data_IF_388001191271
#
_entry.id   IF_388001191271
#
_cell.length_a   1.000
_cell.length_b   1.000
_cell.length_c   1.000
_cell.angle_alpha   90.00
_cell.angle_beta   90.00
_cell.angle_gamma   90.00
#
_symmetry.space_group_name_H-M   'P 1'
#
loop_
_entity.id
_entity.type
_entity.pdbx_description
1 polymer ?
#
# COMPACT_ATOMS: atom_id res chain seq x y z
N UNK A 1 -28.03 -54.76 -4.86
CA UNK A 1 -27.20 -53.17 -4.45
C UNK A 1 -27.45 -52.39 -3.28
N UNK A 2 -27.08 -52.24 -2.40
CA UNK A 2 -27.30 -51.41 -1.21
C UNK A 2 -27.28 -50.28 -1.50
N UNK A 3 -28.49 -49.10 -1.11
CA UNK A 3 -28.42 -47.75 -1.15
C UNK A 3 -27.80 -47.43 -0.03
N UNK A 4 -26.85 -46.43 -0.55
CA UNK A 4 -25.73 -45.79 0.66
C UNK A 4 -27.09 -44.78 0.55
N UNK A 5 -27.41 -44.34 2.16
CA UNK A 5 -28.46 -43.16 2.27
C UNK A 5 -27.56 -41.76 2.16
N UNK A 6 -28.27 -41.00 1.19
CA UNK A 6 -27.43 -39.97 0.70
C UNK A 6 -27.30 -38.65 1.91
N UNK A 7 -28.28 -39.14 3.42
CA UNK A 7 -27.60 -38.78 4.20
C UNK A 7 -26.72 -38.95 5.25
N UNK A 8 -26.32 -40.21 4.83
CA UNK A 8 -24.95 -40.60 5.60
C UNK A 8 -23.44 -40.35 5.46
N UNK A 9 -23.70 -39.78 3.80
CA UNK A 9 -22.69 -39.61 2.94
C UNK A 9 -23.02 -37.77 3.48
N UNK A 10 -23.72 -37.33 3.24
CA UNK A 10 -23.85 -35.56 3.50
C UNK A 10 -23.15 -35.51 5.01
N UNK A 11 -23.75 -36.39 5.98
CA UNK A 11 -23.08 -36.45 7.45
C UNK A 11 -21.59 -36.54 7.46
N UNK A 12 -21.00 -37.62 6.94
CA UNK A 12 -19.29 -37.92 7.01
C UNK A 12 -19.27 -36.88 5.92
N UNK A 13 -19.48 -36.16 4.99
CA UNK A 13 -18.62 -34.70 4.76
C UNK A 13 -18.73 -33.67 5.64
N UNK A 14 -19.57 -33.43 6.30
CA UNK A 14 -19.36 -32.67 7.27
C UNK A 14 -19.15 -32.53 8.08
N UNK A 15 -18.79 -33.75 8.82
CA UNK A 15 -17.79 -34.05 9.75
C UNK A 15 -16.35 -33.76 9.44
N UNK A 16 -16.27 -34.67 8.23
CA UNK A 16 -14.68 -34.09 7.42
C UNK A 16 -14.56 -32.69 7.71
N UNK A 17 -15.43 -31.71 7.00
CA UNK A 17 -15.10 -30.78 6.77
C UNK A 17 -15.19 -29.79 8.37
N UNK A 18 -16.17 -30.17 9.78
CA UNK A 18 -15.61 -29.60 10.40
C UNK A 18 -14.14 -29.83 11.71
N UNK A 19 -13.85 -31.33 10.91
CA UNK A 19 -12.36 -31.21 11.96
C UNK A 19 -11.66 -31.17 10.74
N UNK A 20 -10.99 -30.51 9.62
CA UNK A 20 -10.61 -29.51 8.88
C UNK A 20 -10.54 -28.68 9.29
N UNK A 21 -11.59 -27.74 9.49
CA UNK A 21 -11.50 -26.46 10.21
C UNK A 21 -11.23 -26.14 11.66
N UNK A 22 -11.48 -27.24 12.30
CA UNK A 22 -10.81 -27.39 14.37
C UNK A 22 -9.65 -27.32 13.61
N UNK A 23 -8.89 -28.64 12.68
CA UNK A 23 -7.16 -27.95 12.52
C UNK A 23 -6.63 -26.91 11.87
N UNK A 24 -7.45 -26.18 11.27
CA UNK A 24 -6.93 -24.79 10.90
C UNK A 24 -7.18 -23.91 12.26
N UNK A 25 -8.14 -23.93 12.96
CA UNK A 25 -8.27 -23.01 13.99
C UNK A 25 -7.01 -23.17 14.92
N UNK A 26 -6.69 -24.45 15.21
CA UNK A 26 -5.86 -24.67 16.58
C UNK A 26 -4.16 -24.36 15.47
N UNK A 27 -4.17 -24.22 14.48
CA UNK A 27 -2.72 -23.76 13.82
C UNK A 27 -2.27 -22.48 14.07
N UNK A 28 -3.82 -21.70 13.31
CA UNK A 28 -3.73 -20.32 13.67
C UNK A 28 -3.50 -19.98 14.45
N UNK A 29 -4.30 -20.35 15.99
CA UNK A 29 -4.13 -20.10 17.48
C UNK A 29 -2.55 -20.39 17.80
N UNK A 30 -2.15 -21.35 17.53
CA UNK A 30 -0.41 -21.91 17.36
C UNK A 30 0.30 -20.88 17.50
N UNK A 31 0.05 -20.28 15.98
CA UNK A 31 0.75 -18.96 15.07
C UNK A 31 1.01 -17.93 15.80
N UNK A 32 -0.88 -17.22 16.39
CA UNK A 32 -1.12 -16.00 16.76
C UNK A 32 -0.16 -16.28 18.38
N UNK A 33 -0.04 -16.94 19.36
CA UNK A 33 0.15 -17.62 20.62
C UNK A 33 2.09 -17.47 20.31
N UNK A 34 2.55 -17.95 19.11
CA UNK A 34 4.04 -17.99 19.28
C UNK A 34 4.42 -16.74 18.70
N UNK A 35 3.79 -15.52 18.14
CA UNK A 35 3.78 -14.40 17.44
C UNK A 35 4.50 -13.33 18.65
N UNK A 36 2.79 -13.39 19.33
CA UNK A 36 2.82 -12.92 20.51
C UNK A 36 4.00 -12.73 21.68
N UNK A 37 4.56 -14.67 21.64
CA UNK A 37 5.46 -14.63 22.60
C UNK A 37 7.24 -14.13 21.94
N UNK A 38 6.86 -14.25 20.60
CA UNK A 38 8.04 -13.39 20.04
C UNK A 38 8.21 -12.08 20.33
N UNK A 39 6.89 -11.44 20.66
CA UNK A 39 6.95 -10.19 20.29
C UNK A 39 7.74 -9.84 22.29
N UNK A 40 6.99 -10.47 23.01
CA UNK A 40 7.29 -10.55 24.19
C UNK A 40 8.71 -10.19 24.51
N UNK A 41 9.73 -11.58 23.99
CA UNK A 41 10.76 -11.60 24.52
C UNK A 41 11.92 -10.88 23.62
N UNK A 42 11.48 -9.63 22.50
CA UNK A 42 11.95 -8.87 21.79
C UNK A 42 12.33 -7.37 23.11
N UNK A 43 11.23 -7.16 24.01
CA UNK A 43 11.38 -5.94 24.38
C UNK A 43 12.88 -6.04 25.68
N UNK A 44 13.36 -6.77 26.02
CA UNK A 44 14.33 -6.38 27.09
C UNK A 44 15.63 -6.16 26.12
N UNK A 45 15.48 -5.34 25.24
CA UNK A 45 17.05 -4.70 24.94
C UNK A 45 17.60 -4.23 25.73
N UNK A 46 18.76 -4.44 26.67
CA UNK A 46 19.30 -3.87 27.89
C UNK A 46 20.03 -2.36 26.66
N UNK A 47 19.56 -1.03 27.27
CA UNK A 47 19.84 -0.13 26.82
C UNK A 47 20.96 0.48 27.45
N UNK A 48 22.42 0.06 26.40
CA UNK A 48 23.55 0.41 26.62
C UNK A 48 23.93 1.72 26.42
N UNK A 49 24.25 2.44 27.29
CA UNK A 49 24.41 3.99 27.29
C UNK A 49 25.55 4.44 26.14
N UNK A 50 25.27 4.70 25.17
CA UNK A 50 25.56 5.25 23.51
C UNK A 50 26.65 6.91 24.65
N UNK A 51 27.76 6.83 24.70
CA UNK A 51 28.29 8.24 25.30
C UNK A 51 29.03 8.79 23.70
N UNK A 52 28.06 9.53 23.14
CA UNK A 52 27.97 10.20 22.16
C UNK A 52 29.45 11.52 22.41
N UNK A 53 30.62 11.38 22.36
CA UNK A 53 31.94 12.41 21.73
C UNK A 53 31.41 13.30 20.73
N UNK A 54 30.73 14.69 20.96
CA UNK A 54 31.51 15.71 19.90
C UNK A 54 32.26 16.23 20.35
N UNK A 55 33.07 16.06 18.81
CA UNK A 55 34.21 16.61 18.44
C UNK A 55 33.48 17.69 17.33
N UNK A 56 34.09 18.91 17.59
CA UNK A 56 33.82 20.25 17.71
C UNK A 56 33.99 20.21 16.12
N UNK A 57 33.57 20.38 15.31
CA UNK A 57 33.46 20.76 13.87
C UNK A 57 33.71 22.40 13.56
N UNK A 58 34.73 22.48 13.37
CA UNK A 58 35.06 24.33 13.50
C UNK A 58 34.77 24.87 12.13
N UNK A 59 33.91 25.70 11.97
CA UNK A 59 33.19 26.02 10.74
C UNK A 59 33.76 27.60 10.40
N UNK A 60 34.31 27.70 9.60
CA UNK A 60 35.25 29.05 8.95
C UNK A 60 34.43 29.32 8.01
N UNK A 61 33.83 30.78 7.81
CA UNK A 61 33.01 31.28 7.37
C UNK A 61 34.20 31.80 5.95
N UNK A 62 34.15 31.06 4.56
CA UNK A 62 34.44 31.64 3.77
C UNK A 62 33.14 32.55 2.99
N UNK A 63 33.16 34.15 2.98
CA UNK A 63 33.09 34.62 2.39
C UNK A 63 33.38 34.76 0.66
N UNK A 64 32.72 34.58 -0.41
CA UNK A 64 32.91 34.31 -1.58
C UNK A 64 32.00 34.68 -2.65
N UNK A 65 31.87 35.93 -3.61
CA UNK A 65 30.80 36.29 -4.64
C UNK A 65 31.13 35.35 -5.61
N UNK A 66 30.82 34.74 -6.25
CA UNK A 66 31.00 34.01 -7.45
C UNK A 66 30.35 34.91 -8.71
N UNK A 67 31.10 35.33 -8.58
CA UNK A 67 30.71 35.74 -10.53
C UNK A 67 30.73 34.59 -12.10
N UNK A 68 29.28 34.43 -12.22
CA UNK A 68 29.37 33.46 -13.30
C UNK A 68 28.90 34.34 -14.54
N UNK A 69 29.74 34.70 -15.56
CA UNK A 69 29.50 35.03 -16.78
C UNK A 69 28.54 33.94 -17.70
N UNK A 70 27.72 34.10 -18.30
CA UNK A 70 26.71 33.30 -19.41
C UNK A 70 26.03 34.46 -19.84
N UNK A 71 26.11 34.73 -21.06
CA UNK A 71 25.65 35.32 -21.95
C UNK A 71 24.63 34.83 -22.70
N UNK A 72 23.94 35.98 -23.21
CA UNK A 72 22.45 35.46 -23.05
C UNK A 72 21.72 34.86 -24.62
N UNK A 73 22.71 34.49 -25.40
CA UNK A 73 22.67 33.54 -26.72
C UNK A 73 22.81 32.23 -26.75
N UNK A 74 22.64 31.79 -25.68
CA UNK A 74 23.00 30.05 -25.50
C UNK A 74 21.68 29.60 -25.46
N UNK A 75 20.45 30.33 -24.95
CA UNK A 75 19.37 29.52 -24.43
C UNK A 75 18.25 29.20 -25.52
N UNK A 76 18.79 29.49 -26.72
CA UNK A 76 17.70 29.52 -27.75
C UNK A 76 16.98 28.59 -28.65
N UNK A 77 17.58 27.59 -28.55
CA UNK A 77 17.74 26.15 -28.93
C UNK A 77 17.43 24.79 -28.47
N UNK A 78 16.40 25.14 -27.36
CA UNK A 78 16.21 23.57 -26.16
C UNK A 78 14.12 24.10 -26.20
N UNK A 79 13.71 24.91 -27.04
CA UNK A 79 12.39 25.17 -27.42
C UNK A 79 11.40 24.48 -27.81
N UNK A 80 11.30 22.95 -27.62
CA UNK A 80 10.73 21.95 -28.33
C UNK A 80 10.16 20.57 -27.82
N UNK A 81 9.59 20.69 -26.36
CA UNK A 81 8.84 20.11 -25.90
C UNK A 81 7.82 20.47 -24.76
N UNK A 82 6.67 21.00 -25.03
CA UNK A 82 5.65 21.97 -23.93
C UNK A 82 5.23 20.76 -22.98
N UNK A 83 5.28 20.79 -21.68
CA UNK A 83 4.47 20.36 -20.40
C UNK A 83 5.51 21.65 -19.39
N UNK A 84 4.61 22.22 -18.98
CA UNK A 84 4.51 23.46 -18.06
C UNK A 84 5.32 23.07 -16.46
N UNK A 85 6.44 23.19 -16.79
CA UNK A 85 7.28 23.37 -15.49
C UNK A 85 8.03 24.25 -14.96
N UNK A 86 7.78 24.73 -13.65
CA UNK A 86 8.81 25.81 -13.06
C UNK A 86 9.84 25.32 -13.06
N UNK A 87 10.78 26.23 -12.61
CA UNK A 87 12.28 25.76 -12.41
C UNK A 87 13.21 25.48 -11.89
N UNK A 88 14.36 24.26 -12.19
CA UNK A 88 14.69 23.79 -11.72
C UNK A 88 15.43 24.03 -10.21
N UNK A 89 15.07 23.59 -9.43
CA UNK A 89 15.91 23.71 -7.61
C UNK A 89 16.74 22.95 -7.05
N UNK A 90 17.71 22.46 -6.66
CA UNK A 90 18.24 21.12 -6.58
C UNK A 90 18.42 20.97 -5.29
N UNK A 91 17.48 21.11 -4.60
CA UNK A 91 17.07 20.62 -3.40
C UNK A 91 16.18 18.91 -3.54
N UNK A 92 17.16 17.95 -2.52
CA UNK A 92 16.25 16.64 -2.82
C UNK A 92 14.92 17.11 -2.39
N UNK A 93 14.05 16.75 -3.72
CA UNK A 93 12.58 16.59 -3.26
C UNK A 93 12.40 15.18 -2.71
N UNK A 94 12.10 15.53 -1.19
CA UNK A 94 11.64 14.36 -0.43
C UNK A 94 10.36 14.24 -0.79
N UNK A 95 9.53 14.82 -1.15
CA UNK A 95 7.94 14.43 -1.93
C UNK A 95 8.17 13.57 -2.66
N UNK A 96 8.73 13.28 -3.80
CA UNK A 96 9.35 12.09 -4.76
C UNK A 96 9.68 11.32 -3.92
N UNK A 97 10.93 10.92 -2.91
CA UNK A 97 11.16 10.14 -2.18
C UNK A 97 9.96 9.73 -1.52
N UNK A 98 8.58 10.02 -0.72
CA UNK A 98 7.77 9.46 0.03
C UNK A 98 6.85 8.96 -1.28
N UNK A 99 6.39 9.70 -2.17
CA UNK A 99 5.55 9.28 -3.21
C UNK A 99 5.99 7.56 -3.92
N UNK A 100 7.18 7.82 -4.40
CA UNK A 100 8.43 6.18 -4.79
C UNK A 100 8.07 5.49 -3.94
N UNK A 101 7.93 5.30 -2.23
CA UNK A 101 7.72 4.35 -1.31
C UNK A 101 6.06 4.14 -1.20
N UNK A 102 5.38 5.35 -1.66
CA UNK A 102 4.15 5.10 -0.96
C UNK A 102 3.41 3.63 -2.30
N UNK A 103 3.81 3.87 -3.46
CA UNK A 103 3.59 3.56 -5.10
C UNK A 103 3.94 2.06 -4.45
N UNK A 104 5.27 1.33 -3.97
CA UNK A 104 5.67 0.18 -3.51
C UNK A 104 4.84 0.04 -2.84
N UNK A 105 4.80 0.48 -1.32
CA UNK A 105 4.16 -0.02 -0.18
C UNK A 105 2.32 -0.23 -1.03
N UNK A 106 1.66 0.13 -1.84
CA UNK A 106 0.74 -0.31 -2.44
C UNK A 106 0.58 -1.21 -3.07
N UNK A 107 2.07 -1.59 -4.36
CA UNK A 107 1.63 -2.23 -4.84
C UNK A 107 1.51 -4.04 -4.34
N UNK A 108 2.53 -3.48 -3.45
CA UNK A 108 2.95 -5.18 -2.38
C UNK A 108 1.41 -4.95 -1.72
N UNK A 109 0.80 -4.58 -1.25
CA UNK A 109 -0.75 -4.23 -0.63
C UNK A 109 -1.47 -4.97 -1.96
N UNK A 110 -1.53 -4.33 -2.99
CA UNK A 110 -2.52 -5.18 -4.03
C UNK A 110 -2.28 -6.74 -4.58
N UNK A 111 -0.82 -6.75 -4.67
CA UNK A 111 -0.56 -7.97 -4.62
C UNK A 111 -0.42 -9.22 -3.68
N UNK A 112 -0.50 -8.44 -2.45
CA UNK A 112 -0.85 -9.75 -1.56
C UNK A 112 -2.14 -10.27 -1.23
N UNK A 113 -2.82 -8.87 -1.23
CA UNK A 113 -4.31 -9.37 -0.74
C UNK A 113 -5.59 -8.38 -1.66
N UNK A 114 -4.98 -7.85 -2.84
CA UNK A 114 -5.96 -7.62 -4.20
C UNK A 114 -6.38 -9.27 -4.20
N UNK A 115 -6.34 -10.04 -5.02
CA UNK A 115 -6.33 -11.49 -5.23
C UNK A 115 -7.56 -11.87 -4.08
N UNK A 116 -7.59 -12.02 -3.03
CA UNK A 116 -8.37 -12.08 -1.74
C UNK A 116 -9.41 -11.68 -1.85
N UNK A 117 -8.85 -10.27 -1.98
CA UNK A 117 -10.45 -9.53 -1.80
C UNK A 117 -10.99 -9.36 -3.22
N UNK A 118 -10.76 -9.32 -4.19
CA UNK A 118 -11.53 -9.25 -5.25
C UNK A 118 -12.32 -11.05 -5.21
N UNK A 119 -11.66 -12.27 -4.70
CA UNK A 119 -11.96 -13.53 -4.63
C UNK A 119 -13.52 -13.63 -3.75
N UNK A 120 -13.43 -12.82 -2.46
CA UNK A 120 -14.02 -12.17 -1.47
C UNK A 120 -15.56 -11.54 -2.21
N UNK A 121 -15.14 -10.74 -2.69
CA UNK A 121 -16.39 -10.22 -3.48
C UNK A 121 -16.90 -10.41 -4.20
N UNK A 122 -16.37 -11.63 -5.29
CA UNK A 122 -16.85 -12.32 -6.23
C UNK A 122 -17.86 -13.39 -5.35
N UNK A 123 -16.72 -13.90 -4.45
CA UNK A 123 -18.02 -14.95 -3.95
C UNK A 123 -19.15 -14.67 -3.36
N UNK A 124 -19.36 -13.53 -2.51
CA UNK A 124 -20.15 -12.92 -2.10
C UNK A 124 -21.41 -12.67 -2.60
N UNK A 125 -20.90 -11.99 -4.25
CA UNK A 125 -21.90 -11.38 -5.22
C UNK A 125 -22.23 -12.74 -6.11
N UNK A 126 -22.09 -13.92 -6.17
CA UNK A 126 -22.10 -15.25 -7.12
C UNK A 126 -21.25 -14.46 -8.37
N UNK A 127 -20.37 -13.73 -8.58
CA UNK A 127 -20.10 -13.50 -9.75
C UNK A 127 -18.91 -14.29 -10.30
N UNK A 128 -19.02 -14.67 -11.57
CA UNK A 128 -18.18 -15.85 -12.54
C UNK A 128 -16.60 -14.83 -12.53
N UNK A 129 -15.94 -15.18 -11.15
CA UNK A 129 -14.33 -14.20 -11.53
C UNK A 129 -14.03 -15.49 -11.96
N UNK A 130 -12.81 -15.12 -13.02
CA UNK A 130 -11.36 -15.87 -13.48
C UNK A 130 -10.49 -15.08 -13.45
N UNK A 131 -8.85 -15.51 -13.23
CA UNK A 131 -7.65 -15.45 -13.29
C UNK A 131 -7.25 -14.01 -13.91
N UNK A 132 -8.01 -14.08 -15.08
CA UNK A 132 -7.68 -12.94 -16.37
C UNK A 132 -8.27 -11.53 -16.08
N UNK A 133 -9.07 -12.00 -15.84
CA UNK A 133 -10.02 -10.46 -15.50
C UNK A 133 -9.92 -10.04 -13.86
N UNK A 134 -9.47 -10.81 -12.68
CA UNK A 134 -8.53 -10.36 -11.53
C UNK A 134 -7.22 -10.02 -12.12
N UNK A 135 -6.51 -10.14 -12.96
CA UNK A 135 -5.10 -9.49 -13.11
C UNK A 135 -5.46 -8.15 -13.64
N UNK A 136 -6.92 -8.35 -14.88
CA UNK A 136 -6.74 -7.03 -15.44
C UNK A 136 -7.64 -5.50 -14.59
N UNK A 137 -8.67 -6.50 -13.33
CA UNK A 137 -8.94 -5.03 -12.05
C UNK A 137 -7.65 -4.89 -11.45
N UNK A 138 -6.97 -5.49 -10.80
CA UNK A 138 -5.55 -4.97 -10.50
C UNK A 138 -4.75 -3.94 -11.12
N UNK A 139 -4.67 -4.49 -12.74
CA UNK A 139 -3.50 -3.48 -13.12
C UNK A 139 -4.44 -2.23 -13.28
N UNK A 140 -5.56 -1.95 -13.47
CA UNK A 140 -6.50 -0.96 -13.58
C UNK A 140 -6.52 -0.23 -12.35
N UNK A 141 -6.58 -0.84 -10.70
CA UNK A 141 -6.22 0.11 -9.89
C UNK A 141 -4.88 0.60 -9.88
N UNK A 142 -3.99 -0.51 -9.96
CA UNK A 142 -2.13 0.19 -9.95
C UNK A 142 -2.12 1.02 -11.02
N UNK A 143 -2.49 1.47 -12.15
CA UNK A 143 -2.83 2.58 -13.20
C UNK A 143 -3.19 3.73 -12.24
N UNK A 144 -4.58 3.58 -11.34
CA UNK A 144 -4.42 4.84 -10.75
C UNK A 144 -4.20 5.06 -9.14
N UNK A 145 -3.09 4.38 -9.19
CA UNK A 145 -2.45 4.97 -7.54
C UNK A 145 -1.42 6.21 -7.76
N UNK A 146 -0.86 6.37 -8.73
CA UNK A 146 -0.04 7.70 -8.56
C UNK A 146 -0.86 9.08 -9.10
N UNK A 147 -2.54 9.27 -9.54
CA UNK A 147 -3.37 9.76 -9.33
C UNK A 147 -3.68 10.29 -8.04
N UNK A 148 -4.19 8.65 -7.22
CA UNK A 148 -4.68 9.25 -6.30
C UNK A 148 -3.93 9.50 -5.31
N UNK A 149 -2.48 9.03 -5.08
CA UNK A 149 -1.40 9.64 -3.77
C UNK A 149 -1.48 11.02 -4.09
N UNK A 150 -1.13 11.78 -5.40
CA UNK A 150 -1.61 13.25 -5.62
C UNK A 150 -2.42 13.46 -4.72
N UNK A 151 -3.96 13.01 -4.99
CA UNK A 151 -4.85 13.99 -4.49
C UNK A 151 -5.17 13.47 -3.14
N UNK A 152 -4.33 12.83 -2.37
CA UNK A 152 -4.44 12.42 -0.37
C UNK A 152 -3.14 13.28 -0.51
N UNK A 153 -1.84 13.39 -1.28
CA UNK A 153 -1.01 14.61 -0.70
C UNK A 153 -2.08 15.83 -0.47
N UNK A 154 -2.44 16.65 -1.89
CA UNK A 154 -2.60 17.60 -1.65
C UNK A 154 -4.13 17.71 0.03
N UNK A 155 -4.99 16.75 0.10
CA UNK A 155 -5.81 16.29 1.04
C UNK A 155 -5.24 16.60 2.30
N UNK A 156 -4.13 15.90 2.57
CA UNK A 156 -3.51 15.78 3.70
C UNK A 156 -2.79 17.02 4.21
N UNK A 157 -2.15 17.80 3.07
CA UNK A 157 -1.77 18.98 3.34
C UNK A 157 -2.49 20.13 3.58
N UNK A 158 -4.07 19.97 3.67
CA UNK A 158 -4.82 20.89 4.07
C UNK A 158 -5.90 20.32 5.17
N UNK A 159 -5.44 18.97 6.07
CA UNK A 159 -5.49 18.49 7.12
C UNK A 159 -4.74 19.09 8.22
N UNK A 160 -4.99 19.72 9.25
CA UNK A 160 -4.67 20.33 10.10
C UNK A 160 -3.79 19.48 11.33
N UNK A 161 -4.49 18.11 11.04
CA UNK A 161 -3.78 16.80 12.07
C UNK A 161 -2.82 15.87 11.93
N UNK A 162 -2.29 16.23 10.39
CA UNK A 162 -1.52 15.59 9.70
C UNK A 162 -0.14 16.82 9.94
N UNK A 163 0.99 16.06 10.72
CA UNK A 163 1.96 16.60 11.68
C UNK A 163 3.39 16.43 10.82
N UNK A 164 3.52 15.67 10.64
CA UNK A 164 4.94 14.25 10.52
C UNK A 164 4.57 13.94 8.97
N UNK A 165 5.81 13.83 8.19
CA UNK A 165 5.45 12.64 6.60
C UNK A 165 5.12 11.48 7.23
N UNK A 166 5.64 11.20 8.42
CA UNK A 166 5.31 9.49 8.57
C UNK A 166 3.90 9.18 8.85
N UNK A 167 3.38 10.47 8.91
CA UNK A 167 1.71 10.62 9.70
C UNK A 167 0.98 10.66 7.92
N UNK A 168 1.79 11.79 7.05
CA UNK A 168 0.90 11.58 5.65
C UNK A 168 0.96 10.64 5.16
N UNK A 169 2.25 10.00 5.70
CA UNK A 169 1.98 8.47 4.21
C UNK A 169 1.36 7.63 5.00
N UNK A 170 1.13 7.09 6.45
CA UNK A 170 -0.03 6.42 6.91
C UNK A 170 -1.49 7.03 6.61
N UNK A 171 -1.64 8.27 6.50
CA UNK A 171 -2.92 8.74 6.19
C UNK A 171 -3.35 8.02 4.98
N UNK A 172 -1.95 8.76 4.17
CA UNK A 172 -2.68 8.48 2.48
C UNK A 172 -2.74 6.87 1.37
N UNK A 173 -2.06 6.02 2.68
CA UNK A 173 -1.78 4.52 2.33
C UNK A 173 -3.18 4.05 2.62
N UNK A 174 -3.78 4.20 3.87
CA UNK A 174 -5.02 3.98 4.41
C UNK A 174 -6.15 4.27 4.02
N UNK A 175 -6.18 5.66 3.20
CA UNK A 175 -6.79 6.45 2.21
C UNK A 175 -7.68 5.64 1.18
N UNK A 176 -5.76 5.69 0.35
CA UNK A 176 -6.33 4.76 -0.62
C UNK A 176 -6.41 3.01 -0.41
N UNK A 177 -6.32 2.86 0.63
CA UNK A 177 -6.79 0.78 1.14
C UNK A 177 -7.98 1.39 1.31
N UNK A 178 -9.10 2.18 2.02
CA UNK A 178 -10.49 2.33 2.15
C UNK A 178 -11.00 2.57 0.73
N UNK A 179 -10.61 3.06 -0.11
CA UNK A 179 -11.24 3.76 -1.48
C UNK A 179 -10.68 2.54 -2.42
N UNK A 180 -10.27 1.90 -2.37
CA UNK A 180 -9.56 0.38 -3.16
C UNK A 180 -11.21 -0.69 -2.18
N UNK A 181 -10.77 -0.88 -1.54
CA UNK A 181 -12.24 -1.62 -1.13
C UNK A 181 -13.41 -0.83 -1.23
N UNK A 182 -13.71 0.25 -1.01
CA UNK A 182 -15.63 0.63 -1.37
C UNK A 182 -15.53 0.50 -2.75
N UNK A 183 -14.82 0.95 -3.67
CA UNK A 183 -14.44 0.71 -5.20
C UNK A 183 -14.59 -0.61 -5.94
N UNK A 184 -13.75 -1.63 -4.85
CA UNK A 184 -14.60 -2.62 -5.34
C UNK A 184 -16.02 -3.76 -5.36
N UNK A 185 -15.73 -3.13 -3.68
CA UNK A 185 -17.26 -3.44 -3.30
C UNK A 185 -18.63 -3.27 -4.69
N UNK A 186 -18.81 -1.41 -4.58
CA UNK A 186 -18.85 -1.09 -5.21
C UNK A 186 -19.36 -1.46 -6.35
N UNK A 187 -18.59 -2.11 -7.50
CA UNK A 187 -18.78 -2.56 -8.87
C UNK A 187 -19.04 -3.86 -8.61
N UNK A 188 -19.15 -4.82 -7.64
CA UNK A 188 -19.84 -5.85 -7.77
C UNK A 188 -21.29 -5.67 -7.21
N UNK A 189 -21.63 -5.09 -6.68
CA UNK A 189 -23.22 -4.54 -6.10
C UNK A 189 -24.04 -3.85 -7.35
N UNK A 190 -22.86 -3.10 -8.05
CA UNK A 190 -23.62 -2.68 -9.61
C UNK A 190 -23.97 -4.02 -10.56
N UNK A 191 -23.05 -4.58 -10.51
CA UNK A 191 -22.74 -5.68 -11.36
C UNK A 191 -24.44 -6.69 -10.67
N UNK A 192 -24.75 -6.99 -10.18
CA UNK A 192 -25.84 -7.73 -9.64
C UNK A 192 -27.19 -6.97 -9.75
N UNK A 193 -27.02 -5.69 -9.47
CA UNK A 193 -28.38 -4.72 -10.18
C UNK A 193 -28.99 -4.65 -11.53
N UNK A 194 -27.58 -5.22 -12.60
CA UNK A 194 -28.34 -5.08 -13.91
C UNK A 194 -28.37 -6.49 -14.73
N UNK A 195 -28.15 -7.58 -13.40
CA UNK A 195 -28.98 -8.61 -14.37
C UNK A 195 -29.93 -9.33 -13.82
N UNK A 196 -30.92 -8.42 -13.14
CA UNK A 196 -32.59 -8.76 -13.00
C UNK A 196 -33.32 -7.68 -14.31
#
# INVERSE_FOLDING_TARGET
MRYTDPWSEYLSQLQQYVEQQTKKLEQLEARVHKLENDQTNKHHTTIEKLEYNFDQLKIERLDGTLHIGISPDDLSKIDDVAFPQSPPTSIPNNQSAMKHQLIADLDIYLNEQGPHLLQQYANNYNYPMNDSFQALMLDDVRKQLPERIKYYEEEAHNNRHVTTEKDSRHYIFDQIKREIDYSLKKFFEQDQSKGE
#
